data_IF_476573264220
#
_entry.id   IF_476573264220
#
_cell.length_a   1.000
_cell.length_b   1.000
_cell.length_c   1.000
_cell.angle_alpha   90.00
_cell.angle_beta   90.00
_cell.angle_gamma   90.00
#
_symmetry.space_group_name_H-M   'P 1'
#
loop_
_entity.id
_entity.type
_entity.pdbx_description
1 polymer ?
#
# COMPACT_ATOMS: atom_id res chain seq x y z
N UNK A 1 4.41 15.59 4.32
CA UNK A 1 5.04 14.47 3.95
C UNK A 1 4.37 14.25 2.91
N UNK A 2 3.02 14.11 3.10
CA UNK A 2 2.02 13.69 1.64
C UNK A 2 1.46 14.60 1.44
N UNK A 3 0.74 14.09 -0.28
CA UNK A 3 0.51 15.07 -0.97
C UNK A 3 -1.18 14.64 -1.01
N UNK A 4 -1.05 13.38 -1.36
CA UNK A 4 -2.84 13.47 -1.84
C UNK A 4 -2.50 11.65 -1.51
N UNK A 5 -3.55 11.44 -1.07
CA UNK A 5 -4.42 9.67 -2.00
C UNK A 5 -4.64 8.92 -2.89
N UNK A 6 -3.59 7.75 -3.05
CA UNK A 6 -4.23 6.93 -4.33
C UNK A 6 -5.55 6.65 -4.15
N UNK A 7 -6.50 6.41 -5.15
CA UNK A 7 -7.66 6.12 -5.05
C UNK A 7 -8.95 6.50 -3.90
N UNK A 8 -9.88 5.92 -3.87
CA UNK A 8 -10.61 6.72 -2.91
C UNK A 8 -10.64 6.35 -1.39
N UNK A 9 -11.17 7.04 -0.18
CA UNK A 9 -10.49 6.68 1.05
C UNK A 9 -11.05 5.67 1.44
N UNK A 10 -10.32 4.64 2.02
CA UNK A 10 -11.05 3.29 2.87
C UNK A 10 -11.74 3.61 3.61
N UNK A 11 -12.85 5.01 3.52
CA UNK A 11 -13.89 4.91 4.76
C UNK A 11 -14.84 5.28 4.28
N UNK A 12 -14.58 5.78 3.29
CA UNK A 12 -15.86 6.39 2.56
C UNK A 12 -16.88 5.14 1.67
N UNK A 13 -18.22 5.82 2.48
CA UNK A 13 -19.10 5.57 1.78
C UNK A 13 -19.07 3.43 1.96
N UNK A 14 -19.04 3.43 3.33
CA UNK A 14 -19.28 2.27 3.85
C UNK A 14 -18.25 1.14 2.77
N UNK A 15 -17.53 1.65 2.51
CA UNK A 15 -16.34 1.12 1.93
C UNK A 15 -15.33 0.04 2.53
N UNK A 16 -14.48 -0.60 2.39
CA UNK A 16 -14.14 -2.08 2.48
C UNK A 16 -13.73 -2.61 3.66
N UNK A 17 -13.71 -1.44 4.92
CA UNK A 17 -12.82 -2.24 5.91
C UNK A 17 -14.05 -1.66 7.46
N UNK A 18 -14.53 -2.27 7.95
CA UNK A 18 -14.82 -1.95 9.35
C UNK A 18 -14.59 -1.33 10.10
N UNK A 19 -12.81 -1.26 10.01
CA UNK A 19 -12.37 -0.58 10.83
C UNK A 19 -11.78 0.65 10.88
N UNK A 20 -12.05 1.50 11.83
CA UNK A 20 -11.23 2.63 11.87
C UNK A 20 -9.57 3.17 12.01
N UNK A 21 -9.19 2.00 12.10
CA UNK A 21 -7.48 1.65 12.39
C UNK A 21 -7.13 0.39 11.21
N UNK A 22 -5.64 0.58 10.76
CA UNK A 22 -5.20 -0.78 10.21
C UNK A 22 -5.70 -1.02 8.56
N UNK A 23 -6.39 0.56 8.30
CA UNK A 23 -7.01 0.34 7.25
C UNK A 23 -6.09 0.43 5.81
N UNK A 24 -6.40 -0.29 4.71
CA UNK A 24 -4.91 -0.44 3.74
C UNK A 24 -5.19 1.35 2.75
N UNK A 25 -4.11 1.85 2.83
CA UNK A 25 -3.89 3.27 1.97
C UNK A 25 -2.84 3.05 0.80
N UNK A 26 -2.82 3.71 0.20
CA UNK A 26 -1.85 4.54 -0.86
C UNK A 26 -1.66 5.68 -1.01
N UNK A 27 -0.49 6.71 -0.88
CA UNK A 27 -0.05 7.89 -0.59
C UNK A 27 0.88 8.16 -1.13
N UNK A 28 1.20 9.66 -1.81
CA UNK A 28 2.34 10.16 -2.65
C UNK A 28 2.40 11.51 -1.70
N UNK A 29 3.90 11.06 -1.96
CA UNK A 29 4.66 11.97 -1.01
C UNK A 29 5.48 13.10 -1.74
N UNK A 30 5.81 13.87 -1.09
CA UNK A 30 6.31 15.35 -1.69
C UNK A 30 7.55 14.94 -2.12
N UNK A 31 7.88 14.03 -2.06
CA UNK A 31 9.20 13.51 -2.82
C UNK A 31 8.98 12.85 -4.28
N UNK A 32 7.56 12.90 -4.65
CA UNK A 32 6.97 11.89 -5.48
C UNK A 32 6.76 10.38 -5.82
N UNK A 33 7.57 10.08 -4.49
CA UNK A 33 7.64 8.37 -4.25
C UNK A 33 6.13 8.12 -3.74
N UNK A 34 5.72 6.68 -3.10
CA UNK A 34 4.82 6.51 -2.71
C UNK A 34 4.92 5.79 -1.29
N UNK A 35 4.33 5.98 -0.22
CA UNK A 35 3.83 4.82 1.08
C UNK A 35 2.44 4.21 0.63
N UNK A 36 2.82 3.00 1.77
CA UNK A 36 2.04 1.89 1.18
C UNK A 36 1.24 1.86 2.90
N UNK A 37 0.25 1.90 3.16
CA UNK A 37 -0.19 1.02 4.50
C UNK A 37 -0.66 -0.07 4.61
N UNK A 38 -0.28 -1.13 4.94
CA UNK A 38 -1.00 -2.14 4.57
C UNK A 38 -0.41 -3.41 5.91
N UNK A 39 -1.15 -4.50 5.73
CA UNK A 39 -0.57 -5.21 7.06
C UNK A 39 0.84 -5.94 6.89
N UNK A 40 1.64 -5.78 7.76
CA UNK A 40 3.52 -6.48 7.76
C UNK A 40 2.79 -7.84 7.98
N UNK A 41 3.31 -8.40 6.97
CA UNK A 41 3.61 -9.72 6.90
C UNK A 41 4.78 -10.29 7.06
N UNK A 42 6.38 -9.34 6.69
CA UNK A 42 7.20 -9.63 6.58
C UNK A 42 8.13 -10.74 7.62
N UNK A 43 7.66 -11.16 8.72
CA UNK A 43 8.08 -12.11 9.26
C UNK A 43 7.21 -13.40 8.66
N UNK A 44 6.38 -13.26 8.36
CA UNK A 44 5.57 -14.88 7.60
C UNK A 44 5.95 -15.01 6.39
N UNK A 45 6.68 -14.15 5.55
CA UNK A 45 6.70 -13.68 4.28
C UNK A 45 8.30 -13.57 3.52
N UNK A 46 9.39 -13.42 4.41
CA UNK A 46 10.62 -13.38 4.02
C UNK A 46 11.45 -14.46 3.71
N UNK A 47 10.80 -15.08 4.03
CA UNK A 47 11.80 -17.02 3.46
C UNK A 47 11.10 -17.41 2.51
N UNK A 48 9.65 -16.75 1.83
CA UNK A 48 8.83 -17.49 1.01
C UNK A 48 8.80 -16.32 -0.29
N UNK A 49 9.90 -15.89 -0.62
CA UNK A 49 9.73 -14.63 -1.79
C UNK A 49 9.71 -15.64 -3.01
N UNK A 50 9.51 -15.02 -4.21
CA UNK A 50 9.62 -15.47 -5.29
C UNK A 50 11.00 -15.36 -5.74
N UNK A 51 11.86 -15.79 -6.63
CA UNK A 51 13.47 -15.60 -7.21
C UNK A 51 13.39 -14.50 -7.61
N UNK A 52 14.74 -13.42 -6.76
CA UNK A 52 15.24 -12.68 -7.51
C UNK A 52 14.49 -11.58 -6.48
N UNK A 53 13.58 -12.05 -5.95
CA UNK A 53 12.98 -10.72 -4.63
C UNK A 53 13.91 -11.01 -3.24
N UNK A 54 14.49 -9.77 -2.25
CA UNK A 54 14.62 -10.21 -0.99
C UNK A 54 14.08 -8.77 -0.31
N UNK A 55 13.73 -8.92 0.82
CA UNK A 55 13.75 -7.85 1.82
C UNK A 55 15.10 -7.67 2.43
N UNK A 56 15.57 -6.48 2.53
CA UNK A 56 16.37 -5.83 3.29
C UNK A 56 16.13 -5.78 4.77
N UNK A 57 17.04 -5.22 5.38
CA UNK A 57 16.66 -5.11 7.39
C UNK A 57 15.98 -3.64 7.60
N UNK A 58 15.97 -2.67 6.95
CA UNK A 58 15.41 -1.60 6.77
C UNK A 58 13.53 -1.38 6.00
N UNK A 59 13.97 -2.82 5.49
CA UNK A 59 12.55 -3.01 4.20
C UNK A 59 11.47 -4.17 4.97
N UNK A 60 9.91 -3.59 4.86
CA UNK A 60 9.02 -4.28 4.98
C UNK A 60 8.26 -5.17 3.83
N UNK A 61 7.54 -6.19 3.97
CA UNK A 61 6.86 -6.48 3.30
C UNK A 61 5.30 -6.55 3.88
N UNK A 62 4.52 -5.73 3.01
CA UNK A 62 2.91 -5.86 3.44
C UNK A 62 1.59 -6.28 2.74
N UNK A 63 1.26 -6.43 3.04
CA UNK A 63 -0.30 -6.95 2.35
C UNK A 63 -1.09 -5.81 2.11
N UNK A 64 -1.97 -5.59 0.84
CA UNK A 64 -3.22 -5.08 0.79
C UNK A 64 -3.81 -5.47 -0.03
N UNK A 65 -5.35 -5.22 0.09
CA UNK A 65 -6.10 -6.41 -0.74
C UNK A 65 -5.96 -5.56 -2.11
N UNK A 66 -6.40 -6.64 -2.87
CA UNK A 66 -6.51 -6.52 -4.53
C UNK A 66 -6.67 -5.18 -4.87
N UNK A 67 -7.98 -5.42 -4.33
CA UNK A 67 -9.07 -4.04 -4.51
C UNK A 67 -8.17 -2.42 -4.12
N UNK A 68 -7.51 -2.46 -3.36
CA UNK A 68 -7.05 -1.29 -2.97
C UNK A 68 -6.01 -0.74 -4.06
N UNK A 69 -5.23 -1.40 -4.22
CA UNK A 69 -4.10 -1.31 -5.49
C UNK A 69 -5.11 -1.08 -6.93
N UNK A 70 -5.67 -1.29 -6.88
CA UNK A 70 -6.80 -1.80 -8.53
C UNK A 70 -7.38 -0.28 -8.50
N UNK A 71 -8.42 0.00 -7.54
CA UNK A 71 -9.07 1.04 -7.52
C UNK A 71 -7.74 2.41 -7.18
N UNK A 72 -6.82 2.28 -7.10
CA UNK A 72 -5.49 3.55 -6.80
C UNK A 72 -5.06 3.72 -8.46
N UNK A 73 -5.36 2.82 -9.39
CA UNK A 73 -4.48 2.61 -10.87
C UNK A 73 -4.96 3.80 -11.47
N UNK A 74 -6.28 4.28 -11.93
CA UNK A 74 -6.01 5.57 -12.09
C UNK A 74 -5.61 6.83 -11.41
N UNK A 75 -5.14 7.21 -10.13
CA UNK A 75 -4.14 8.21 -9.64
C UNK A 75 -3.04 7.47 -9.97
N UNK A 76 -2.17 6.40 -10.36
CA UNK A 76 -1.06 6.62 -10.36
C UNK A 76 -0.55 7.30 -11.94
N UNK A 77 0.63 7.93 -11.68
CA UNK A 77 1.12 8.44 -12.69
C UNK A 77 1.34 7.55 -14.09
N UNK A 78 1.58 8.21 -15.24
CA UNK A 78 2.39 7.33 -16.27
C UNK A 78 3.78 7.45 -16.11
N UNK A 79 4.22 8.17 -15.97
CA UNK A 79 5.53 8.35 -15.85
C UNK A 79 6.76 8.57 -14.63
N UNK A 80 7.50 7.99 -14.75
CA UNK A 80 8.80 8.45 -14.10
C UNK A 80 8.98 9.54 -13.01
#
# INVERSE_FOLDING_TARGET
MFTRRLGPDPHANGASTPSLRGCPDILEMETGDFAVIGKDITGEAANRLIAGASCGPDERIVWIPRKTLVLAKSDIPEGA
#
